data_IF_090754381522
#
_entry.id   IF_090754381522
#
_cell.length_a   1.000
_cell.length_b   1.000
_cell.length_c   1.000
_cell.angle_alpha   90.00
_cell.angle_beta   90.00
_cell.angle_gamma   90.00
#
_symmetry.space_group_name_H-M   'P 1'
#
loop_
_entity.id
_entity.type
_entity.pdbx_description
1 polymer ?
#
# COMPACT_ATOMS: atom_id res chain seq x y z
N UNK A 1 -7.21 -15.87 -11.93
CA UNK A 1 -8.00 -15.94 -11.26
C UNK A 1 -7.62 -14.34 -10.16
N UNK A 2 -6.83 -14.27 -9.71
CA UNK A 2 -6.18 -13.47 -8.70
C UNK A 2 -6.92 -12.39 -9.10
N UNK A 3 -6.99 -11.74 -10.09
CA UNK A 3 -7.50 -10.26 -10.74
C UNK A 3 -8.90 -10.16 -10.46
N UNK A 4 -9.52 -11.14 -10.29
CA UNK A 4 -11.32 -11.41 -10.90
C UNK A 4 -11.81 -11.34 -9.35
N UNK A 5 -10.81 -12.17 -8.72
CA UNK A 5 -11.06 -12.24 -7.38
C UNK A 5 -10.72 -11.17 -6.04
N UNK A 6 -10.08 -9.98 -7.09
CA UNK A 6 -9.66 -8.99 -6.37
C UNK A 6 -8.19 -8.87 -5.48
N UNK A 7 -7.50 -10.19 -5.65
CA UNK A 7 -7.16 -10.97 -3.97
C UNK A 7 -6.04 -9.25 -3.22
N UNK A 8 -5.55 -8.70 -4.45
CA UNK A 8 -3.97 -7.68 -3.88
C UNK A 8 -5.31 -6.11 -3.39
N UNK A 9 -6.76 -5.98 -3.71
CA UNK A 9 -7.14 -4.84 -3.45
C UNK A 9 -7.21 -4.42 -1.73
N UNK A 10 -7.55 -5.52 -0.96
CA UNK A 10 -7.47 -4.78 0.45
C UNK A 10 -6.21 -4.87 0.40
N UNK A 11 -4.52 -5.20 0.42
CA UNK A 11 -3.27 -4.65 0.41
C UNK A 11 -3.21 -3.29 0.08
N UNK A 12 -3.76 -2.80 -1.21
CA UNK A 12 -3.55 -1.72 -1.46
C UNK A 12 -4.46 -0.61 -0.88
N UNK A 13 -5.73 -1.15 -0.43
CA UNK A 13 -6.52 -0.28 0.63
C UNK A 13 -5.80 -0.01 1.81
N UNK A 14 -5.03 -0.64 2.11
CA UNK A 14 -4.45 -0.44 3.53
C UNK A 14 -3.08 0.53 3.48
N UNK A 15 -2.42 -0.25 2.03
CA UNK A 15 -1.45 1.18 1.84
C UNK A 15 -2.00 2.82 1.51
N UNK A 16 -3.08 2.51 0.98
CA UNK A 16 -3.59 4.41 0.72
C UNK A 16 -4.22 4.56 2.29
N UNK A 17 -4.86 3.88 3.60
CA UNK A 17 -5.28 4.41 4.40
C UNK A 17 -4.13 4.13 5.99
N UNK A 18 -3.18 3.95 5.43
CA UNK A 18 -1.79 4.11 6.37
C UNK A 18 -1.36 5.47 5.88
N UNK A 19 -1.09 6.16 4.39
CA UNK A 19 -1.17 7.25 4.10
C UNK A 19 -1.90 8.02 4.46
N UNK A 20 -3.07 7.96 4.36
CA UNK A 20 -3.79 8.90 5.03
C UNK A 20 -4.20 9.24 6.26
N UNK A 21 -3.48 8.09 6.98
CA UNK A 21 -3.56 8.52 8.32
C UNK A 21 -2.37 8.89 8.86
N UNK A 22 -1.12 9.51 8.03
CA UNK A 22 -0.01 9.97 8.63
C UNK A 22 0.01 12.02 8.12
N UNK A 23 -1.57 12.39 7.58
CA UNK A 23 -2.15 13.39 7.36
C UNK A 23 -1.23 14.01 6.37
N UNK A 24 -0.37 13.50 5.58
CA UNK A 24 0.83 13.80 4.58
C UNK A 24 0.28 13.78 2.57
N UNK A 25 -1.11 13.08 2.75
CA UNK A 25 -1.83 12.90 1.46
C UNK A 25 -1.97 14.18 1.18
N UNK A 26 -2.36 15.16 2.17
CA UNK A 26 -3.20 17.00 2.14
C UNK A 26 -1.95 17.56 1.38
N UNK A 27 -0.61 17.17 1.23
CA UNK A 27 0.23 18.24 1.58
C UNK A 27 0.91 17.84 -0.15
N UNK A 28 1.05 16.12 0.24
CA UNK A 28 2.00 16.02 -1.17
C UNK A 28 1.29 14.73 -1.67
N UNK A 29 1.95 14.57 -3.31
CA UNK A 29 1.57 13.20 -3.67
C UNK A 29 2.38 11.85 -3.36
N UNK A 30 3.81 11.79 -3.06
CA UNK A 30 5.05 11.46 -3.13
C UNK A 30 5.12 12.11 -1.84
N UNK A 31 5.83 11.35 -1.04
CA UNK A 31 6.55 11.80 0.11
C UNK A 31 7.19 10.12 0.89
N UNK A 32 7.78 10.95 1.67
CA UNK A 32 9.02 9.73 2.45
C UNK A 32 8.88 9.87 3.80
N UNK A 33 8.90 8.64 3.99
CA UNK A 33 8.96 8.84 5.93
C UNK A 33 10.33 7.92 6.19
N UNK A 34 10.53 8.39 7.40
CA UNK A 34 12.33 8.42 7.47
C UNK A 34 11.80 7.81 8.97
N UNK A 35 11.40 6.77 9.93
CA UNK A 35 11.40 6.75 11.14
C UNK A 35 10.19 7.63 11.73
N UNK A 36 8.92 7.73 11.12
CA UNK A 36 8.00 8.98 11.51
C UNK A 36 8.32 10.64 11.27
N UNK A 37 9.28 11.05 10.63
CA UNK A 37 9.55 11.78 10.40
C UNK A 37 9.23 12.44 8.56
N UNK A 38 8.46 13.04 8.42
CA UNK A 38 8.02 12.75 6.76
C UNK A 38 8.81 13.87 5.74
N UNK A 39 9.00 13.73 4.89
CA UNK A 39 9.51 14.97 3.63
C UNK A 39 8.80 14.83 2.53
N UNK A 40 8.91 15.43 2.18
CA UNK A 40 8.08 16.28 0.49
C UNK A 40 8.95 16.24 -0.33
N UNK A 41 10.30 16.23 -0.39
CA UNK A 41 11.43 16.99 -0.83
C UNK A 41 12.57 15.68 -1.02
N UNK A 42 13.00 16.26 -2.15
CA UNK A 42 14.00 15.05 -2.88
C UNK A 42 15.49 15.60 -1.70
N UNK A 43 15.97 16.69 -1.45
CA UNK A 43 17.13 16.99 -1.35
C UNK A 43 17.30 17.10 0.35
N UNK A 44 15.85 16.85 1.58
CA UNK A 44 15.92 16.57 2.76
C UNK A 44 16.50 15.39 3.33
N UNK A 45 16.24 14.23 2.29
CA UNK A 45 16.14 12.96 2.35
C UNK A 45 18.03 12.51 3.34
N UNK A 46 18.79 13.24 2.26
CA UNK A 46 20.38 12.93 3.12
C UNK A 46 20.46 13.27 4.20
N UNK A 47 19.76 14.33 4.65
CA UNK A 47 20.08 15.22 6.20
C UNK A 47 19.13 13.93 7.24
N UNK A 48 18.46 14.06 6.62
CA UNK A 48 17.23 12.81 7.02
C UNK A 48 17.95 11.69 7.67
N UNK A 49 18.55 10.77 6.59
CA UNK A 49 18.93 9.85 7.09
C UNK A 49 20.38 10.06 8.40
N UNK A 50 20.88 10.50 7.89
CA UNK A 50 22.17 10.90 8.58
C UNK A 50 21.40 11.29 10.50
N UNK A 51 20.40 11.95 10.82
CA UNK A 51 20.19 12.17 12.23
C UNK A 51 19.17 10.91 12.30
N UNK A 52 19.28 9.84 11.68
CA UNK A 52 18.44 8.60 11.84
C UNK A 52 18.81 7.33 12.65
N UNK A 53 19.30 7.73 13.49
CA UNK A 53 20.51 6.43 14.30
C UNK A 53 19.45 5.75 15.63
N UNK A 54 18.48 6.43 16.03
CA UNK A 54 17.56 5.75 17.33
C UNK A 54 16.03 5.64 16.86
N UNK A 55 15.38 5.95 15.82
CA UNK A 55 14.21 5.52 15.86
C UNK A 55 13.71 4.09 15.48
N UNK A 56 12.31 3.75 16.42
CA UNK A 56 11.82 2.48 16.25
C UNK A 56 11.17 2.20 14.28
N UNK A 57 11.16 1.01 14.02
CA UNK A 57 11.13 0.49 12.64
C UNK A 57 9.66 -0.23 13.00
N UNK A 58 8.76 0.48 11.87
CA UNK A 58 7.37 0.45 12.16
C UNK A 58 7.07 -0.74 10.14
N UNK A 59 7.46 -1.22 10.23
CA UNK A 59 7.40 -2.48 9.11
C UNK A 59 6.36 -3.61 9.35
N UNK A 60 5.55 -3.61 8.33
CA UNK A 60 4.81 -4.87 8.20
C UNK A 60 5.23 -6.09 7.36
N UNK A 61 5.06 -6.97 7.57
CA UNK A 61 5.65 -8.71 7.12
C UNK A 61 5.06 -8.47 5.31
N UNK A 62 4.00 -7.53 5.07
CA UNK A 62 3.97 -7.87 3.55
C UNK A 62 4.73 -6.41 3.03
N UNK A 63 5.58 -6.08 3.40
CA UNK A 63 6.63 -4.65 2.79
C UNK A 63 7.39 -5.35 2.19
N UNK A 64 7.40 -4.68 0.94
CA UNK A 64 8.46 -4.85 0.20
C UNK A 64 10.12 -4.58 0.13
N UNK A 65 10.88 -5.25 0.57
CA UNK A 65 12.08 -4.48 0.82
C UNK A 65 13.18 -4.83 -0.46
N UNK A 66 13.27 -3.45 -1.04
CA UNK A 66 14.16 -3.55 -2.56
C UNK A 66 15.65 -4.14 -2.01
N UNK A 67 16.09 -4.60 -3.03
CA UNK A 67 17.44 -5.35 -2.85
C UNK A 67 18.45 -4.98 -2.53
N UNK A 68 18.61 -4.87 -0.94
CA UNK A 68 20.11 -4.24 -0.62
C UNK A 68 21.37 -5.32 -0.33
N UNK A 69 22.66 -5.07 -0.85
CA UNK A 69 23.13 -5.57 -1.43
C UNK A 69 23.80 -7.01 -0.38
N UNK A 70 23.57 -8.12 -0.84
CA UNK A 70 23.85 -9.49 0.07
C UNK A 70 24.55 -9.39 1.51
N UNK A 71 25.16 -8.32 1.81
CA UNK A 71 26.98 -8.36 2.29
C UNK A 71 26.23 -7.43 3.73
N UNK A 72 24.94 -6.54 3.50
CA UNK A 72 25.13 -6.11 5.22
C UNK A 72 23.72 -6.63 5.83
N UNK A 73 23.93 -6.73 7.04
CA UNK A 73 22.33 -6.93 8.20
C UNK A 73 21.91 -5.96 8.08
N UNK A 74 20.53 -6.33 7.14
CA UNK A 74 19.90 -5.47 7.17
C UNK A 74 18.90 -4.77 8.17
N UNK A 75 19.19 -5.25 9.34
CA UNK A 75 19.15 -5.16 10.68
C UNK A 75 19.56 -3.54 11.27
N UNK A 76 20.96 -3.15 10.79
CA UNK A 76 21.20 -2.32 11.21
C UNK A 76 20.92 -0.86 10.67
N UNK A 77 20.56 -1.19 9.35
CA UNK A 77 20.26 -0.03 7.97
C UNK A 77 18.83 0.93 8.97
N UNK A 78 19.17 2.35 8.42
CA UNK A 78 17.70 3.15 8.39
C UNK A 78 17.27 2.33 7.31
N UNK A 79 15.75 2.36 7.93
CA UNK A 79 14.54 2.37 7.23
C UNK A 79 13.82 2.92 6.22
N UNK A 80 13.36 3.37 5.25
CA UNK A 80 12.93 4.44 4.78
C UNK A 80 12.16 3.98 3.88
N UNK A 81 10.40 4.37 4.22
CA UNK A 81 9.43 4.27 3.32
C UNK A 81 8.96 5.07 2.07
N UNK A 82 9.19 4.84 0.93
CA UNK A 82 8.47 5.27 -0.26
C UNK A 82 6.94 5.57 -0.23
N UNK A 83 6.05 6.56 -0.09
CA UNK A 83 4.50 6.65 -0.20
C UNK A 83 4.81 7.48 -1.61
N UNK A 84 3.96 6.62 -2.53
CA UNK A 84 3.86 7.57 -4.13
C UNK A 84 3.23 6.92 -5.07
N UNK A 85 2.61 7.71 -5.74
CA UNK A 85 1.62 7.42 -6.69
C UNK A 85 2.19 7.34 -8.22
N UNK A 86 1.75 5.75 -8.66
CA UNK A 86 3.04 5.54 -9.52
C UNK A 86 2.63 5.87 -11.10
N UNK A 87 1.12 6.47 -10.73
CA UNK A 87 0.82 7.45 -11.94
C UNK A 87 1.08 8.44 -12.22
N UNK A 88 2.17 9.21 -11.50
CA UNK A 88 2.49 10.74 -10.86
C UNK A 88 4.22 10.12 -11.53
N UNK A 89 3.99 10.08 -12.49
CA UNK A 89 5.57 9.87 -12.60
C UNK A 89 6.84 11.11 -12.69
N UNK A 90 6.19 12.20 -12.39
CA UNK A 90 7.18 13.78 -12.28
C UNK A 90 7.28 13.66 -10.67
N UNK A 91 6.44 13.36 -9.65
CA UNK A 91 6.84 13.51 -8.86
C UNK A 91 7.56 12.12 -7.98
N UNK A 92 7.32 10.80 -8.39
CA UNK A 92 7.16 9.53 -7.91
C UNK A 92 8.62 9.06 -8.64
N UNK A 93 9.07 9.29 -9.62
CA UNK A 93 10.46 9.06 -10.35
C UNK A 93 11.87 9.76 -9.80
N UNK A 94 12.00 11.06 -9.23
CA UNK A 94 12.55 11.12 -8.73
C UNK A 94 13.60 10.95 -7.32
N UNK A 95 11.94 10.72 -6.08
CA UNK A 95 11.89 9.89 -4.77
C UNK A 95 12.89 8.84 -5.17
N UNK A 96 12.22 7.65 -6.48
CA UNK A 96 12.88 6.63 -5.96
C UNK A 96 13.76 6.09 -6.43
N UNK A 97 14.40 7.30 -8.03
CA UNK A 97 15.67 6.70 -8.29
C UNK A 97 16.71 7.14 -7.71
N UNK A 98 16.96 7.93 -6.44
CA UNK A 98 17.50 8.50 -5.39
C UNK A 98 17.19 7.46 -4.23
N UNK A 99 16.35 7.20 -3.82
CA UNK A 99 16.16 6.06 -2.80
C UNK A 99 16.86 4.60 -3.19
N UNK A 100 16.74 4.43 -4.51
CA UNK A 100 17.29 3.19 -5.65
C UNK A 100 18.82 3.11 -5.36
N UNK A 101 19.23 3.88 -5.25
CA UNK A 101 20.52 4.37 -5.99
C UNK A 101 21.20 4.46 -4.27
N UNK A 102 20.65 4.91 -3.15
CA UNK A 102 21.04 4.53 -1.93
C UNK A 102 20.83 3.22 -1.25
N UNK A 103 19.85 2.68 -1.52
CA UNK A 103 19.65 1.55 -1.38
C UNK A 103 20.79 -0.05 -1.77
N UNK A 104 20.97 0.68 -3.18
CA UNK A 104 22.42 -0.11 -3.91
C UNK A 104 23.61 0.14 -3.14
N UNK A 105 23.48 1.26 -2.68
CA UNK A 105 24.86 1.52 -1.84
C UNK A 105 24.92 1.33 -0.52
N UNK A 106 23.68 0.16 -0.27
CA UNK A 106 23.68 -0.19 1.48
C UNK A 106 23.44 0.85 2.49
N UNK A 107 23.56 1.90 1.99
CA UNK A 107 22.97 3.09 3.04
C UNK A 107 21.71 3.09 3.79
N UNK A 108 20.79 2.54 3.30
CA UNK A 108 18.96 2.44 3.65
C UNK A 108 18.84 1.29 3.35
N UNK A 109 17.96 0.63 4.14
CA UNK A 109 17.26 -0.49 3.65
C UNK A 109 15.61 0.34 3.30
N UNK A 110 15.22 0.06 2.20
CA UNK A 110 14.13 0.98 1.10
C UNK A 110 13.22 0.03 1.04
N UNK A 111 12.04 0.43 1.36
CA UNK A 111 10.63 -0.40 1.52
C UNK A 111 9.50 0.94 0.66
N UNK A 112 8.71 0.20 -0.37
CA UNK A 112 7.60 1.05 -0.93
C UNK A 112 6.41 0.76 -0.91
N UNK A 113 5.58 2.04 -0.62
CA UNK A 113 4.79 1.67 -0.25
C UNK A 113 3.45 2.42 -1.45
N UNK A 114 2.14 2.40 -1.92
CA UNK A 114 1.44 2.63 -2.93
C UNK A 114 0.71 3.72 -2.02
N UNK A 115 0.61 4.80 -2.88
CA UNK A 115 -0.37 5.91 -1.89
C UNK A 115 -0.68 6.69 -3.86
N UNK A 116 -1.97 6.61 -3.58
CA UNK A 116 -2.87 7.61 -5.00
C UNK A 116 -3.85 8.39 -4.01
N UNK A 117 -4.04 9.55 -4.24
CA UNK A 117 -5.72 10.15 -4.02
C UNK A 117 -6.71 9.38 -4.51
N UNK A 118 -7.56 9.50 -4.22
CA UNK A 118 -9.04 8.99 -4.49
C UNK A 118 -9.50 9.56 -6.04
N UNK A 119 -9.49 9.06 -6.98
CA UNK A 119 -10.20 9.63 -8.34
C UNK A 119 -11.56 10.09 -7.47
N UNK A 120 -11.82 11.15 -8.44
CA UNK A 120 -12.45 12.22 -8.19
C UNK A 120 -14.21 11.82 -8.33
N UNK A 121 -14.30 10.57 -9.26
CA UNK A 121 -15.14 9.83 -9.04
C UNK A 121 -15.38 8.85 -7.87
N UNK A 122 -15.41 9.38 -6.57
CA UNK A 122 -15.14 8.19 -5.04
C UNK A 122 -16.70 7.81 -5.17
N UNK A 123 -17.62 7.87 -5.99
CA UNK A 123 -18.81 6.99 -5.65
C UNK A 123 -18.52 5.19 -6.51
N UNK A 124 -17.44 4.64 -7.14
CA UNK A 124 -17.66 3.57 -7.42
C UNK A 124 -16.72 2.83 -6.29
N UNK A 125 -17.68 1.80 -5.93
CA UNK A 125 -17.37 0.91 -4.76
C UNK A 125 -17.08 -0.20 -5.31
N UNK A 126 -15.65 -1.14 -5.06
CA UNK A 126 -15.14 -1.92 -5.46
C UNK A 126 -16.40 -3.12 -5.12
N UNK A 127 -16.16 -3.87 -6.13
CA UNK A 127 -16.98 -5.17 -6.41
C UNK A 127 -16.15 -6.01 -6.25
N UNK A 128 -16.98 -7.31 -5.00
CA UNK A 128 -16.36 -8.38 -4.67
C UNK A 128 -16.68 -9.26 -5.36
N UNK A 129 -15.90 -10.56 -5.59
CA UNK A 129 -16.44 -12.05 -5.74
C UNK A 129 -16.19 -12.70 -4.60
N UNK A 130 -16.76 -14.09 -5.00
CA UNK A 130 -16.58 -15.03 -3.71
C UNK A 130 -17.35 -15.41 -2.54
N UNK A 131 -18.56 -14.77 -2.35
CA UNK A 131 -19.90 -15.55 -2.31
C UNK A 131 -20.56 -15.82 -2.91
N UNK A 132 -21.45 -16.96 -2.65
CA UNK A 132 -22.83 -17.72 -2.99
C UNK A 132 -23.81 -16.97 -2.52
N UNK A 133 -24.59 -17.29 -3.65
CA UNK A 133 -26.41 -16.57 -2.86
C UNK A 133 -26.92 -17.36 -3.52
N UNK A 134 -27.89 -18.24 -2.50
CA UNK A 134 -28.86 -19.59 -2.76
C UNK A 134 -30.33 -19.24 -2.05
N UNK A 135 -31.41 -19.22 -3.08
CA UNK A 135 -32.16 -19.33 -2.70
C UNK A 135 -33.19 -20.53 -2.08
N UNK A 136 -33.59 -20.43 -0.78
CA UNK A 136 -34.00 -21.54 -0.35
C UNK A 136 -35.15 -21.50 0.25
N UNK A 137 -36.80 -22.57 -0.55
CA UNK A 137 -37.30 -22.62 -0.73
C UNK A 137 -38.00 -23.18 0.76
N UNK A 138 -39.09 -21.84 1.29
CA UNK A 138 -38.89 -22.24 2.93
C UNK A 138 -40.18 -22.77 3.05
N UNK A 139 -41.28 -23.25 2.06
CA UNK A 139 -41.96 -24.49 2.43
C UNK A 139 -41.73 -25.36 1.32
N UNK A 140 -41.56 -26.81 1.32
CA UNK A 140 -41.14 -28.07 0.51
C UNK A 140 -42.61 -29.17 0.41
N UNK A 141 -43.32 -28.28 1.21
CA UNK A 141 -44.72 -29.25 1.31
C UNK A 141 -45.71 -29.36 0.35
N UNK A 142 -45.90 -30.01 -0.95
CA UNK A 142 -46.48 -30.59 -1.66
C UNK A 142 -48.06 -30.18 -1.51
N UNK A 143 -48.64 -29.05 -2.22
CA UNK A 143 -50.28 -29.07 -2.19
C UNK A 143 -50.42 -28.86 -3.25
N UNK A 144 -51.31 -31.21 -3.12
CA UNK A 144 -52.09 -31.33 -4.39
C UNK A 144 -53.47 -30.30 -4.14
N UNK A 145 -53.82 -29.34 -5.05
CA UNK A 145 -55.58 -29.48 -5.22
C UNK A 145 -56.15 -30.07 -6.32
N UNK A 146 -56.91 -31.12 -5.66
CA UNK A 146 -57.38 -31.75 -6.66
C UNK A 146 -59.00 -31.67 -7.16
N UNK A 147 -58.76 -30.54 -8.47
CA UNK A 147 -59.92 -30.68 -9.44
C UNK A 147 -60.54 -31.55 -9.65
N UNK A 148 -61.45 -32.17 -8.84
CA UNK A 148 -61.99 -32.97 -9.05
C UNK A 148 -63.76 -32.45 -9.12
N UNK A 149 -64.16 -32.29 -10.73
CA UNK A 149 -65.40 -31.81 -10.58
C UNK A 149 -67.15 -32.93 -10.63
#
# INVERSE_FOLDING_TARGET
MALALRFYSPTVQMMRKMAHDTGMTRQCSTFVDIHGVYTCNVNDIDNLIESANERSKFLFPFDHHYLTNNNVEQKSLVTVILYGDFGNQNDFKPFHTKLVELSLNGKIDYVLRHNSQPPTDDRRKVRLAGYGVELQIKSTEYKATDDSK
#
